data_IF_087069873052
#
_entry.id   IF_087069873052
#
_cell.length_a   1.000
_cell.length_b   1.000
_cell.length_c   1.000
_cell.angle_alpha   90.00
_cell.angle_beta   90.00
_cell.angle_gamma   90.00
#
_symmetry.space_group_name_H-M   'P 1'
#
loop_
_entity.id
_entity.type
_entity.pdbx_description
1 polymer ?
#
# COMPACT_ATOMS: atom_id res chain seq x y z
N UNK A 1 2.91 -21.59 12.97
CA UNK A 1 3.10 -20.54 11.78
C UNK A 1 2.82 -21.74 10.63
N UNK A 2 3.71 -22.78 10.50
CA UNK A 2 3.99 -23.65 9.67
C UNK A 2 2.50 -24.63 9.65
N UNK A 3 1.81 -24.65 10.18
CA UNK A 3 0.71 -25.43 10.99
C UNK A 3 -0.95 -24.67 10.11
N UNK A 4 -0.25 -23.39 10.03
CA UNK A 4 -1.26 -22.30 10.03
C UNK A 4 -1.62 -22.35 8.28
N UNK A 5 -3.03 -21.79 8.32
CA UNK A 5 -3.43 -22.34 6.69
C UNK A 5 -2.42 -20.61 5.94
N UNK A 6 -2.09 -20.82 5.19
CA UNK A 6 -1.29 -19.48 4.68
C UNK A 6 -1.93 -18.43 3.85
N UNK A 7 -3.29 -19.80 2.78
CA UNK A 7 -3.95 -18.81 2.09
C UNK A 7 -4.57 -17.46 2.91
N UNK A 8 -4.90 -17.75 4.49
CA UNK A 8 -5.25 -16.22 4.63
C UNK A 8 -4.64 -14.62 4.41
N UNK A 9 -3.72 -15.25 3.96
CA UNK A 9 -2.87 -14.21 3.64
C UNK A 9 -3.25 -13.75 2.03
N UNK A 10 -3.79 -14.51 1.27
CA UNK A 10 -3.57 -14.02 -0.50
C UNK A 10 -4.26 -12.75 -0.79
N UNK A 11 -5.22 -12.20 0.20
CA UNK A 11 -5.93 -11.23 -0.46
C UNK A 11 -4.84 -9.82 -0.17
N UNK A 12 -4.53 -9.97 1.72
CA UNK A 12 -3.17 -8.66 1.85
C UNK A 12 -1.95 -8.81 1.06
N UNK A 13 -1.60 -10.14 0.99
CA UNK A 13 -0.70 -9.88 -0.48
C UNK A 13 -1.02 -9.35 -1.40
N UNK A 14 -1.84 -10.12 -2.21
CA UNK A 14 -2.30 -9.42 -3.51
C UNK A 14 -2.66 -7.83 -3.94
N UNK A 15 -2.81 -7.43 -2.57
CA UNK A 15 -2.93 -6.20 -3.01
C UNK A 15 -1.52 -5.06 -3.01
N UNK A 16 -0.65 -5.57 -2.48
CA UNK A 16 0.64 -5.13 -2.81
C UNK A 16 1.16 -5.36 -4.36
N UNK A 17 0.82 -6.89 -5.07
CA UNK A 17 0.90 -7.35 -6.13
C UNK A 17 0.37 -6.88 -7.44
N UNK A 18 0.78 -5.09 -7.24
CA UNK A 18 0.32 -4.63 -8.55
C UNK A 18 0.83 -3.07 -8.63
N UNK A 19 1.44 -2.94 -9.63
CA UNK A 19 3.06 -1.66 -10.11
C UNK A 19 2.55 -0.31 -9.53
N UNK A 20 1.19 0.12 -9.65
CA UNK A 20 0.75 1.13 -9.41
C UNK A 20 0.70 1.19 -7.82
N UNK A 21 0.05 0.37 -7.13
CA UNK A 21 0.01 0.24 -5.60
C UNK A 21 1.46 -0.04 -5.01
N UNK A 22 2.37 -0.46 -5.63
CA UNK A 22 3.47 -0.61 -5.07
C UNK A 22 4.40 0.87 -4.74
N UNK A 23 3.95 1.46 -5.65
CA UNK A 23 4.55 2.98 -5.70
C UNK A 23 4.09 3.98 -4.68
N UNK A 24 2.38 3.50 -5.11
CA UNK A 24 1.87 4.81 -4.25
C UNK A 24 2.34 3.96 -2.37
N UNK A 25 2.49 3.05 -2.16
CA UNK A 25 2.86 2.82 -1.01
C UNK A 25 4.69 3.05 -0.51
N UNK A 26 4.98 3.03 -1.77
CA UNK A 26 6.79 3.29 -1.56
C UNK A 26 6.66 5.12 -0.99
N UNK A 27 5.61 5.74 -1.67
CA UNK A 27 5.87 7.18 -1.92
C UNK A 27 5.40 7.53 -0.26
N UNK A 28 4.65 7.24 0.12
CA UNK A 28 3.59 7.57 1.60
C UNK A 28 4.93 6.74 2.37
N UNK A 29 5.67 5.66 2.26
CA UNK A 29 6.62 5.10 3.35
C UNK A 29 7.92 6.79 3.24
N UNK A 30 7.94 7.16 1.95
CA UNK A 30 8.87 8.44 1.64
C UNK A 30 8.29 9.25 2.38
N UNK A 31 7.24 9.09 2.94
CA UNK A 31 6.82 10.47 3.92
C UNK A 31 5.55 11.27 3.46
N UNK A 32 5.26 11.18 2.22
CA UNK A 32 3.94 11.78 1.42
C UNK A 32 3.12 11.43 1.93
N UNK A 33 1.57 12.10 2.40
CA UNK A 33 0.48 11.75 2.92
C UNK A 33 -0.65 12.10 2.10
N UNK A 34 -0.58 13.46 1.28
CA UNK A 34 -1.85 13.45 0.84
C UNK A 34 -1.78 13.49 -0.74
N UNK A 35 -3.25 13.04 -0.92
CA UNK A 35 -3.42 12.34 -2.34
C UNK A 35 -2.76 13.50 -2.89
N UNK A 36 -3.22 14.72 -3.31
CA UNK A 36 -2.66 15.54 -3.60
C UNK A 36 -1.11 15.82 -4.40
N UNK A 37 -0.07 15.29 -2.99
CA UNK A 37 0.71 15.01 -3.74
C UNK A 37 1.29 13.61 -4.49
N UNK A 38 0.18 12.48 -4.36
CA UNK A 38 0.57 11.58 -5.08
C UNK A 38 -0.15 11.99 -6.84
N UNK A 39 -0.71 12.62 -6.70
CA UNK A 39 -1.57 12.76 -8.24
C UNK A 39 -0.39 13.44 -9.00
N UNK A 40 0.57 13.95 -8.71
CA UNK A 40 1.78 14.77 -9.51
C UNK A 40 2.83 13.57 -9.94
N UNK A 41 2.88 12.25 -9.73
CA UNK A 41 3.43 11.33 -10.08
C UNK A 41 3.21 10.70 -11.09
N UNK A 42 4.15 10.79 -11.90
CA UNK A 42 4.13 9.99 -13.22
C UNK A 42 3.73 8.51 -13.03
N UNK A 43 2.89 8.00 -13.75
CA UNK A 43 2.70 6.68 -14.07
C UNK A 43 1.36 6.52 -13.39
N UNK A 44 1.07 7.13 -12.30
CA UNK A 44 -0.36 6.45 -11.81
C UNK A 44 -1.35 6.60 -11.82
N UNK A 45 -1.28 6.87 -12.75
CA UNK A 45 -2.73 7.40 -13.60
C UNK A 45 -3.95 8.38 -13.51
N UNK A 46 -5.31 8.00 -13.42
CA UNK A 46 -6.12 9.17 -13.08
C UNK A 46 -6.07 9.74 -11.88
N UNK A 47 -6.85 10.84 -10.94
CA UNK A 47 -7.12 11.15 -9.81
C UNK A 47 -8.28 9.67 -8.70
N UNK A 48 -9.35 9.39 -10.20
CA UNK A 48 -9.70 8.37 -9.74
C UNK A 48 -9.05 7.14 -9.48
N UNK A 49 -8.65 6.78 -10.19
CA UNK A 49 -7.73 5.02 -9.98
C UNK A 49 -6.81 5.55 -8.75
N UNK A 50 -5.99 5.83 -8.75
CA UNK A 50 -5.34 6.46 -7.26
C UNK A 50 -6.13 6.44 -6.54
N UNK A 51 -7.39 6.97 -5.85
CA UNK A 51 -8.36 6.55 -4.88
C UNK A 51 -8.52 5.13 -5.09
N UNK A 52 -9.39 4.78 -6.44
CA UNK A 52 -9.45 3.19 -6.18
C UNK A 52 -8.40 2.34 -5.27
N UNK A 53 -7.22 2.39 -5.72
CA UNK A 53 -5.84 1.69 -5.32
C UNK A 53 -5.81 2.04 -3.74
N UNK A 54 -5.75 3.15 -3.39
CA UNK A 54 -5.77 3.68 -1.83
C UNK A 54 -6.82 2.31 -1.26
N UNK A 55 -8.03 2.78 -1.63
CA UNK A 55 -8.91 2.33 -0.95
C UNK A 55 -8.95 0.80 -0.69
N UNK A 56 -8.32 -0.60 -2.23
CA UNK A 56 -7.90 -1.61 -2.00
C UNK A 56 -6.81 -1.95 -1.16
N UNK A 57 -6.11 -0.88 -0.60
CA UNK A 57 -4.44 -0.75 0.35
C UNK A 57 -5.56 -0.72 1.59
N UNK A 58 -6.17 0.15 1.81
CA UNK A 58 -6.39 0.45 2.93
C UNK A 58 -7.73 -0.76 3.44
N UNK A 59 -8.09 -1.74 2.79
CA UNK A 59 -9.29 -2.08 2.99
C UNK A 59 -7.97 -4.12 3.35
N UNK A 60 -6.93 -4.24 2.98
CA UNK A 60 -6.09 -5.16 3.04
C UNK A 60 -5.43 -4.72 4.27
N UNK A 61 -5.46 -3.39 5.03
CA UNK A 61 -4.63 -3.41 6.23
C UNK A 61 -2.72 -2.20 6.03
N UNK A 62 -2.92 -2.51 4.90
CA UNK A 62 -1.54 -1.57 4.50
C UNK A 62 -1.27 -0.36 4.88
N UNK A 63 -2.39 0.49 4.96
CA UNK A 63 -3.16 1.97 4.54
C UNK A 63 -4.21 2.24 5.68
N UNK A 64 -3.97 3.55 6.43
CA UNK A 64 -5.11 3.82 7.16
C UNK A 64 -5.40 5.81 6.56
N UNK A 65 -6.43 5.84 6.58
CA UNK A 65 -6.84 7.30 6.30
C UNK A 65 -6.47 8.25 7.97
N UNK A 66 -5.88 9.59 7.35
CA UNK A 66 -5.32 10.13 8.77
C UNK A 66 -6.26 11.30 8.88
N UNK A 67 -6.88 11.48 7.52
CA UNK A 67 -7.59 13.14 7.67
C UNK A 67 -8.28 12.93 5.94
N UNK A 68 -9.25 13.40 5.76
CA UNK A 68 -10.14 13.37 4.27
C UNK A 68 -8.34 13.79 3.24
N UNK A 69 -8.41 12.95 2.34
CA UNK A 69 -7.28 13.03 1.61
C UNK A 69 -6.20 12.29 1.97
N UNK A 70 -6.01 11.82 3.17
CA UNK A 70 -4.78 11.89 3.78
C UNK A 70 -4.41 10.41 4.35
N UNK A 71 -3.27 9.54 3.96
CA UNK A 71 -3.19 8.10 4.04
C UNK A 71 -1.66 8.36 4.73
N UNK A 72 -1.86 6.89 5.56
CA UNK A 72 -0.22 6.69 6.35
C UNK A 72 -0.32 5.13 6.53
N UNK A 73 0.46 4.61 6.27
CA UNK A 73 1.11 3.11 6.77
C UNK A 73 1.16 3.15 7.96
N UNK A 74 0.25 1.95 8.31
CA UNK A 74 -0.30 1.97 10.11
C UNK A 74 1.38 1.91 11.03
N UNK A 75 1.88 2.25 11.43
CA UNK A 75 3.10 1.82 12.52
C UNK A 75 3.43 0.52 12.59
N UNK A 76 2.47 -0.04 12.96
CA UNK A 76 2.61 -1.77 13.25
C UNK A 76 3.08 -2.42 11.92
N UNK A 77 2.57 -1.84 10.58
CA UNK A 77 2.67 -2.45 9.42
C UNK A 77 4.03 -2.40 9.11
N UNK A 78 4.70 -0.96 9.09
CA UNK A 78 5.99 -0.83 8.55
C UNK A 78 7.04 -1.62 7.90
N UNK A 79 7.14 -2.55 9.10
CA UNK A 79 8.12 -3.42 9.11
C UNK A 79 7.95 -4.67 8.69
N UNK A 80 6.45 -5.02 9.02
CA UNK A 80 6.03 -5.96 7.56
C UNK A 80 5.93 -5.85 6.48
N UNK A 81 5.90 -5.34 6.05
CA UNK A 81 5.72 -3.94 4.38
C UNK A 81 7.28 -4.45 4.20
N UNK A 82 7.86 -3.81 4.68
CA UNK A 82 9.51 -3.72 4.52
C UNK A 82 10.02 -5.02 4.24
N UNK A 83 9.90 -6.34 4.88
CA UNK A 83 9.93 -7.86 5.14
C UNK A 83 9.37 -7.96 3.64
N UNK A 84 8.38 -7.93 3.21
CA UNK A 84 7.15 -8.42 2.40
C UNK A 84 8.28 -8.10 1.01
N UNK A 85 8.25 -6.62 0.73
CA UNK A 85 8.47 -5.86 -0.30
C UNK A 85 10.23 -6.54 -0.68
N UNK A 86 11.10 -6.78 0.43
CA UNK A 86 12.82 -6.92 0.25
C UNK A 86 12.64 -9.06 -0.23
N UNK A 87 11.76 -9.37 0.27
CA UNK A 87 11.40 -10.88 -0.14
C UNK A 87 11.10 -10.85 -0.92
N UNK A 88 10.45 -9.95 -1.96
CA UNK A 88 9.78 -10.31 -2.98
C UNK A 88 10.49 -10.01 -4.18
N UNK A 89 11.45 -9.18 -3.79
CA UNK A 89 12.46 -8.45 -4.83
C UNK A 89 13.73 -9.74 -5.23
N UNK A 90 13.87 -9.90 -6.45
CA UNK A 90 15.41 -10.63 -6.78
C UNK A 90 16.68 -9.77 -7.07
#
# INVERSE_FOLDING_TARGET
MLSSDWSEAADTLGALGHPVRLRLIQALAGGRTAVTELVGLEGLGTTGQIYHHLRQLVSAGWLETTGRGRYQIPPSRLVPLLVVVTGARR
#
